data_IF_476889595839
#
_entry.id   IF_476889595839
#
_cell.length_a   1.000
_cell.length_b   1.000
_cell.length_c   1.000
_cell.angle_alpha   90.00
_cell.angle_beta   90.00
_cell.angle_gamma   90.00
#
_symmetry.space_group_name_H-M   'P 1'
#
loop_
_entity.id
_entity.type
_entity.pdbx_description
1 polymer ?
#
# COMPACT_ATOMS: atom_id res chain seq x y z
N UNK A 1 2.35 36.26 -6.73
CA UNK A 1 1.91 35.17 -5.92
C UNK A 1 3.07 34.82 -4.91
N UNK A 2 2.55 34.76 -4.07
CA UNK A 2 3.98 33.98 -3.30
C UNK A 2 4.17 32.98 -3.12
N UNK A 3 6.08 32.65 -3.37
CA UNK A 3 6.59 31.50 -3.45
C UNK A 3 5.77 30.56 -2.15
N UNK A 4 5.25 30.40 -1.05
CA UNK A 4 4.94 29.90 0.02
C UNK A 4 3.46 29.43 -0.42
N UNK A 5 2.68 30.29 -1.03
CA UNK A 5 1.58 29.45 -1.53
C UNK A 5 1.38 28.66 -2.98
N UNK A 6 2.54 28.77 -3.86
CA UNK A 6 2.38 27.96 -4.42
C UNK A 6 3.21 26.85 -4.25
N UNK A 7 4.15 26.89 -3.19
CA UNK A 7 4.76 25.27 -2.47
C UNK A 7 3.58 24.63 -1.83
N UNK A 8 3.15 25.43 -0.68
CA UNK A 8 1.78 24.83 -0.45
C UNK A 8 0.98 23.87 -1.54
N UNK A 9 0.34 24.20 -2.86
CA UNK A 9 -0.44 23.90 -3.41
C UNK A 9 0.18 23.22 -4.20
N UNK A 10 1.66 22.79 -4.37
CA UNK A 10 2.46 21.56 -4.53
C UNK A 10 2.35 20.95 -3.59
N UNK A 11 2.56 20.80 -2.22
CA UNK A 11 2.30 19.85 -0.85
C UNK A 11 1.14 19.48 -0.92
N UNK A 12 0.11 19.67 -1.14
CA UNK A 12 -1.22 19.61 -1.25
C UNK A 12 -1.59 18.55 -2.23
N UNK A 13 -1.42 18.70 -3.63
CA UNK A 13 -1.13 18.02 -4.39
C UNK A 13 -0.67 16.22 -4.43
N UNK A 14 1.34 16.54 -3.82
CA UNK A 14 1.40 15.21 -3.43
C UNK A 14 0.65 14.71 -2.14
N UNK A 15 0.13 15.39 -1.45
CA UNK A 15 -0.68 14.82 -0.36
C UNK A 15 -2.13 13.56 -0.85
N UNK A 16 -2.23 14.35 -1.89
CA UNK A 16 -3.61 13.58 -2.62
C UNK A 16 -2.97 12.44 -2.92
N UNK A 17 -1.94 12.39 -4.41
CA UNK A 17 -1.41 12.01 -4.86
C UNK A 17 -0.66 10.55 -3.66
N UNK A 18 -0.39 11.05 -2.62
CA UNK A 18 -0.01 9.79 -1.85
C UNK A 18 -1.04 9.17 -0.73
N UNK A 19 -1.92 10.09 -0.60
CA UNK A 19 -3.82 9.17 0.13
C UNK A 19 -4.08 8.04 -0.67
N UNK A 20 -3.88 8.36 -2.08
CA UNK A 20 -4.27 6.92 -3.68
C UNK A 20 -3.65 6.16 -3.10
N UNK A 21 -2.17 6.41 -3.10
CA UNK A 21 -1.40 5.49 -2.80
C UNK A 21 -1.42 4.39 -1.65
N UNK A 22 -1.50 4.98 -0.46
CA UNK A 22 -1.97 4.46 0.61
C UNK A 22 -3.41 3.71 0.80
N UNK A 23 -4.40 3.97 -0.36
CA UNK A 23 -5.43 3.13 -0.50
C UNK A 23 -5.02 1.95 -1.17
N UNK A 24 -4.35 2.29 -2.74
CA UNK A 24 -4.05 0.78 -3.60
C UNK A 24 -3.27 -0.20 -2.31
N UNK A 25 -2.31 0.83 -1.63
CA UNK A 25 -1.39 -0.47 -1.10
C UNK A 25 -2.48 -0.71 0.13
N UNK A 26 -3.46 -0.82 0.45
CA UNK A 26 -4.56 -1.27 1.73
C UNK A 26 -5.37 -2.21 0.70
N UNK A 27 -5.26 -1.69 -0.75
CA UNK A 27 -6.20 -2.71 -1.24
C UNK A 27 -5.12 -3.73 -1.37
N UNK A 28 -3.99 -3.92 -2.07
CA UNK A 28 -2.96 -5.09 -2.24
C UNK A 28 -3.20 -5.57 -1.23
N UNK A 29 -2.36 -5.22 0.27
CA UNK A 29 -2.88 -6.01 1.23
C UNK A 29 -3.85 -7.22 1.45
N UNK A 30 -5.46 -6.29 1.44
CA UNK A 30 -6.40 -7.34 1.57
C UNK A 30 -6.54 -8.51 0.30
N UNK A 31 -5.75 -8.12 -0.52
CA UNK A 31 -5.86 -8.94 -1.51
C UNK A 31 -4.77 -10.45 -1.34
N UNK A 32 -3.76 -10.00 -0.45
CA UNK A 32 -2.67 -11.22 -0.52
C UNK A 32 -2.96 -11.75 0.67
N UNK A 33 -4.07 -10.98 1.46
CA UNK A 33 -4.70 -11.99 2.91
C UNK A 33 -5.36 -12.82 2.37
N UNK A 34 -6.45 -12.17 1.57
CA UNK A 34 -7.34 -13.07 0.89
C UNK A 34 -6.77 -14.47 0.17
N UNK A 35 -5.98 -14.12 -0.72
CA UNK A 35 -5.11 -15.45 -1.36
C UNK A 35 -4.48 -16.80 -0.29
N UNK A 36 -3.97 -16.06 1.00
CA UNK A 36 -3.54 -16.48 1.89
C UNK A 36 -4.97 -17.58 2.39
N UNK A 37 -5.65 -16.79 3.16
CA UNK A 37 -6.70 -17.57 3.36
C UNK A 37 -7.45 -18.55 2.40
N UNK A 38 -7.43 -18.49 1.52
CA UNK A 38 -8.06 -19.37 0.21
C UNK A 38 -7.15 -20.57 -0.05
N UNK A 39 -5.59 -20.25 0.18
CA UNK A 39 -4.64 -21.46 -0.14
C UNK A 39 -5.12 -22.53 1.40
N UNK A 40 -5.13 -21.81 2.37
CA UNK A 40 -5.57 -22.52 3.68
C UNK A 40 -6.62 -23.30 3.89
N UNK A 41 -7.47 -22.76 2.82
CA UNK A 41 -8.68 -23.42 2.90
C UNK A 41 -8.75 -24.90 1.77
N UNK A 42 -8.01 -24.49 0.94
CA UNK A 42 -7.57 -25.59 0.02
C UNK A 42 -6.88 -26.58 0.33
N UNK A 43 -5.94 -26.19 1.22
CA UNK A 43 -4.90 -27.60 1.81
C UNK A 43 -6.19 -27.95 2.97
N UNK A 44 -6.71 -27.26 3.84
CA UNK A 44 -7.65 -28.04 4.74
C UNK A 44 -9.03 -28.89 3.93
N UNK A 45 -9.12 -28.92 2.46
CA UNK A 45 -10.60 -29.20 1.81
C UNK A 45 -8.99 -30.68 1.24
N UNK A 46 -8.10 -30.91 0.70
CA UNK A 46 -7.42 -31.75 -0.04
C UNK A 46 -6.64 -32.53 1.60
N UNK A 47 -6.65 -32.20 2.76
CA UNK A 47 -6.30 -33.29 4.03
C UNK A 47 -7.50 -33.68 4.09
N UNK A 48 -8.54 -33.16 3.95
CA UNK A 48 -10.38 -33.83 4.10
C UNK A 48 -10.13 -35.27 3.16
N UNK A 49 -9.86 -34.86 1.79
CA UNK A 49 -9.99 -35.94 0.86
C UNK A 49 -8.84 -37.06 0.74
N UNK A 50 -7.50 -36.27 1.54
CA UNK A 50 -6.53 -37.26 1.51
C UNK A 50 -7.37 -38.48 2.70
N UNK A 51 -8.17 -38.00 3.98
CA UNK A 51 -8.57 -38.76 5.27
C UNK A 51 -9.67 -39.77 4.60
N UNK A 52 -10.64 -39.23 3.34
CA UNK A 52 -11.18 -40.05 2.62
C UNK A 52 -10.71 -41.43 1.86
N UNK A 53 -9.39 -41.25 1.41
CA UNK A 53 -8.96 -42.34 0.91
C UNK A 53 -8.16 -43.33 1.50
N UNK A 54 -8.42 -43.29 3.24
CA UNK A 54 -7.92 -44.16 4.18
C UNK A 54 -9.32 -44.96 4.76
N UNK A 55 -10.64 -44.41 4.20
CA UNK A 55 -11.84 -44.99 4.74
C UNK A 55 -11.99 -46.49 4.25
N UNK A 56 -11.98 -47.65 5.10
CA UNK A 56 -12.83 -49.28 4.16
C UNK A 56 -14.02 -48.90 3.37
N UNK A 57 -14.08 -49.65 2.40
CA UNK A 57 -15.39 -49.54 1.61
C UNK A 57 -15.36 -48.86 0.43
N UNK A 58 -14.08 -47.86 -0.19
CA UNK A 58 -13.87 -47.33 -1.29
C UNK A 58 -14.08 -47.90 -2.63
N UNK A 59 -15.22 -47.33 -3.52
CA UNK A 59 -14.93 -48.03 -4.77
C UNK A 59 -14.37 -48.01 -5.75
N UNK A 60 -14.02 -48.15 -6.84
CA UNK A 60 -12.88 -47.39 -7.77
C UNK A 60 -13.65 -46.27 -8.37
N UNK A 61 -14.60 -46.19 -8.13
CA UNK A 61 -15.26 -44.90 -9.14
C UNK A 61 -15.23 -43.52 -7.99
N UNK A 62 -15.03 -43.62 -6.62
CA UNK A 62 -15.02 -42.91 -6.02
C UNK A 62 -13.52 -42.57 -5.90
N UNK A 63 -12.60 -43.42 -5.67
CA UNK A 63 -10.73 -43.52 -5.98
C UNK A 63 -10.70 -42.67 -6.80
N UNK A 64 -11.08 -42.84 -8.18
CA UNK A 64 -10.63 -41.32 -9.04
C UNK A 64 -11.28 -40.64 -9.08
N UNK A 65 -12.15 -40.59 -8.42
CA UNK A 65 -13.11 -38.82 -8.39
C UNK A 65 -12.05 -38.19 -7.29
N UNK A 66 -12.13 -38.80 -5.77
CA UNK A 66 -10.98 -38.38 -5.22
C UNK A 66 -9.49 -37.76 -6.00
N UNK A 67 -9.03 -38.66 -6.41
CA UNK A 67 -7.90 -38.12 -6.79
C UNK A 67 -7.83 -37.16 -8.00
N UNK A 68 -8.83 -37.02 -8.83
CA UNK A 68 -9.14 -36.00 -9.80
C UNK A 68 -9.46 -34.46 -9.32
N UNK A 69 -10.12 -34.94 -7.94
CA UNK A 69 -10.47 -33.81 -7.36
C UNK A 69 -9.44 -33.29 -6.66
N UNK A 70 -8.09 -33.81 -6.07
CA UNK A 70 -6.90 -33.71 -5.39
C UNK A 70 -5.88 -32.98 -6.47
N UNK A 71 -6.65 -33.71 -7.60
CA UNK A 71 -5.30 -32.72 -8.60
C UNK A 71 -5.54 -31.45 -9.11
N UNK A 72 -7.35 -31.25 -8.75
CA UNK A 72 -7.74 -29.80 -9.12
C UNK A 72 -7.21 -28.95 -7.81
N UNK A 73 -7.30 -29.25 -6.92
CA UNK A 73 -7.02 -28.89 -5.60
C UNK A 73 -5.80 -27.98 -5.46
N UNK A 74 -4.76 -29.41 -6.34
CA UNK A 74 -3.09 -28.94 -6.16
C UNK A 74 -2.85 -27.72 -7.36
N UNK A 75 -3.64 -27.96 -8.66
CA UNK A 75 -3.63 -27.00 -9.98
C UNK A 75 -3.94 -25.66 -8.83
N UNK A 76 -4.90 -25.74 -8.58
CA UNK A 76 -5.43 -24.27 -7.91
C UNK A 76 -4.53 -23.47 -6.91
N UNK A 77 -4.05 -24.29 -5.83
CA UNK A 77 -3.15 -24.05 -4.75
C UNK A 77 -1.61 -23.35 -6.06
N UNK A 78 -1.25 -24.43 -6.66
CA UNK A 78 -0.52 -24.01 -7.15
C UNK A 78 -0.23 -22.61 -8.01
N UNK A 79 -1.61 -22.00 -8.56
CA UNK A 79 -1.66 -20.88 -8.82
C UNK A 79 -2.18 -19.99 -7.99
N UNK A 80 -2.51 -20.01 -7.10
CA UNK A 80 -2.82 -18.89 -5.72
C UNK A 80 -1.23 -18.71 -5.46
N UNK A 81 -0.28 -19.93 -4.97
CA UNK A 81 0.87 -19.82 -4.43
C UNK A 81 1.83 -18.59 -5.58
N UNK A 82 1.62 -19.09 -6.66
CA UNK A 82 2.59 -18.25 -7.84
C UNK A 82 1.38 -17.07 -7.87
N UNK A 83 0.57 -16.49 -7.31
CA UNK A 83 -0.18 -15.44 -7.81
C UNK A 83 0.50 -14.28 -6.41
N UNK A 84 0.40 -15.45 -5.37
CA UNK A 84 0.81 -14.56 -3.42
C UNK A 84 1.69 -14.20 -3.95
N UNK A 85 2.72 -15.14 -4.69
CA UNK A 85 4.47 -14.64 -4.62
C UNK A 85 4.65 -13.35 -5.70
N UNK A 86 3.87 -12.52 -7.00
CA UNK A 86 3.87 -11.65 -7.38
C UNK A 86 2.99 -10.13 -7.11
N UNK A 87 2.21 -10.85 -6.18
CA UNK A 87 1.80 -9.92 -5.03
C UNK A 87 2.63 -9.13 -4.35
N UNK A 88 3.17 -10.21 -3.13
CA UNK A 88 4.08 -10.34 -2.84
C UNK A 88 5.27 -9.21 -3.17
N UNK A 89 6.00 -9.35 -4.25
CA UNK A 89 7.14 -8.81 -4.71
C UNK A 89 6.30 -7.43 -4.79
N UNK A 90 4.95 -6.83 -5.71
CA UNK A 90 4.19 -6.08 -6.15
C UNK A 90 4.11 -4.85 -4.79
N UNK A 91 4.33 -5.56 -3.40
CA UNK A 91 3.91 -4.87 -1.79
C UNK A 91 5.35 -4.16 -1.79
N UNK A 92 6.65 -5.05 -1.98
CA UNK A 92 7.48 -4.18 -1.75
C UNK A 92 7.47 -3.22 -2.88
N UNK A 93 7.76 -3.51 -3.94
CA UNK A 93 7.62 -2.25 -4.90
C UNK A 93 6.83 -0.73 -3.88
N UNK A 94 5.78 -1.17 -4.07
CA UNK A 94 4.41 -0.49 -3.23
C UNK A 94 5.32 0.52 -2.24
N UNK A 95 5.61 -0.28 -1.33
CA UNK A 95 5.65 0.02 0.04
C UNK A 95 6.94 0.73 -0.47
N UNK A 96 8.12 0.61 -1.29
CA UNK A 96 9.07 1.82 -1.15
C UNK A 96 9.02 2.45 -2.07
N UNK A 97 8.03 3.07 -3.03
CA UNK A 97 7.07 4.26 -3.53
C UNK A 97 6.64 5.25 -2.66
N UNK A 98 5.93 4.43 -1.80
CA UNK A 98 4.78 5.11 -0.46
C UNK A 98 6.25 5.63 0.28
N UNK A 99 7.02 5.13 0.78
CA UNK A 99 8.32 5.66 2.03
C UNK A 99 8.69 7.50 0.93
N UNK A 100 9.36 6.57 -0.69
CA UNK A 100 9.36 8.05 -1.37
C UNK A 100 8.22 9.34 -1.09
N UNK A 101 6.96 8.91 -1.67
CA UNK A 101 6.06 9.99 -1.85
C UNK A 101 5.45 10.77 -0.17
N UNK A 102 5.92 9.93 0.72
CA UNK A 102 5.40 10.44 1.55
C UNK A 102 7.25 11.03 2.26
N UNK A 103 8.11 11.05 1.90
CA UNK A 103 9.40 11.98 2.08
C UNK A 103 9.22 13.29 1.08
N UNK A 104 8.75 13.01 -0.03
CA UNK A 104 8.51 13.90 -1.23
C UNK A 104 7.30 15.27 0.23
N UNK A 105 6.31 14.80 0.33
CA UNK A 105 5.17 15.49 0.78
C UNK A 105 6.01 16.28 1.96
N UNK A 106 6.64 15.33 2.93
CA UNK A 106 7.15 15.77 4.11
C UNK A 106 8.38 17.11 4.09
N UNK A 107 9.07 17.22 3.08
CA UNK A 107 9.99 18.02 2.52
C UNK A 107 9.21 19.35 2.12
N UNK A 108 8.37 18.74 0.95
CA UNK A 108 6.85 20.05 0.01
C UNK A 108 6.56 21.22 1.48
N UNK A 109 6.17 20.42 2.48
CA UNK A 109 5.60 21.05 4.26
C UNK A 109 6.12 22.01 4.55
N UNK A 110 7.78 20.83 5.02
CA UNK A 110 8.19 21.79 5.28
C UNK A 110 9.09 23.13 4.98
N UNK A 111 9.29 22.87 3.35
CA UNK A 111 9.74 24.08 2.83
C UNK A 111 8.62 25.45 2.98
N UNK A 112 7.44 24.93 3.04
CA UNK A 112 6.35 25.79 2.48
C UNK A 112 6.44 26.45 4.15
N UNK A 113 6.83 26.03 5.40
CA UNK A 113 6.99 26.34 6.69
C UNK A 113 7.87 27.26 6.66
N UNK A 114 9.64 27.38 6.22
CA UNK A 114 10.35 27.74 5.78
C UNK A 114 10.17 29.17 5.68
N UNK A 115 9.65 29.31 4.25
CA UNK A 115 9.45 30.36 3.19
C UNK A 115 8.22 31.55 3.74
N UNK A 116 7.11 30.34 4.60
CA UNK A 116 6.25 31.52 5.27
C UNK A 116 6.83 32.31 6.63
N UNK A 117 8.03 31.43 7.24
CA UNK A 117 8.49 32.22 8.02
C UNK A 117 9.24 33.54 7.52
N UNK A 118 10.37 33.10 6.39
CA UNK A 118 10.51 34.28 5.27
C UNK A 118 9.82 35.12 5.01
N UNK A 119 8.52 35.17 4.81
CA UNK A 119 7.86 36.06 4.21
C UNK A 119 7.33 36.90 5.28
N UNK A 120 7.45 36.28 6.25
CA UNK A 120 7.05 37.47 7.61
C UNK A 120 7.73 37.94 8.34
N UNK A 121 9.31 37.84 8.42
CA UNK A 121 10.02 38.42 8.34
C UNK A 121 10.74 39.61 7.55
N UNK A 122 10.42 39.32 6.67
CA UNK A 122 10.56 40.24 5.70
C UNK A 122 9.66 41.38 5.57
N UNK A 123 8.88 40.92 6.01
CA UNK A 123 7.23 42.36 5.66
C UNK A 123 7.74 42.49 7.62
N UNK A 124 8.05 41.99 8.36
CA UNK A 124 8.84 42.76 9.87
C UNK A 124 9.78 43.81 9.36
N UNK A 125 10.65 43.23 8.31
CA UNK A 125 12.03 44.29 8.03
C UNK A 125 11.47 45.08 7.58
N UNK A 126 10.20 44.83 6.16
CA UNK A 126 10.01 46.26 5.68
C UNK A 126 9.30 46.89 6.44
N UNK A 127 8.74 46.77 7.73
CA UNK A 127 7.53 47.33 8.46
C UNK A 127 8.59 48.25 9.40
N UNK A 128 9.66 47.88 10.17
CA UNK A 128 10.54 48.45 10.67
C UNK A 128 11.32 49.17 10.00
N UNK A 129 11.70 49.32 8.53
CA UNK A 129 12.39 50.45 7.71
C UNK A 129 11.57 51.72 7.69
N UNK A 130 10.23 51.57 7.77
CA UNK A 130 9.29 52.43 7.27
C UNK A 130 8.70 52.94 8.53
N UNK A 131 9.23 52.67 9.78
CA UNK A 131 9.07 53.52 11.02
C UNK A 131 9.44 54.53 11.10
N UNK A 132 9.03 55.53 10.91
CA UNK A 132 9.94 57.47 11.35
C UNK A 132 11.09 57.59 12.47
N UNK A 133 12.34 57.01 12.29
CA UNK A 133 13.17 57.73 13.63
C UNK A 133 12.45 58.60 14.59
N UNK A 134 12.48 57.87 15.72
CA UNK A 134 11.74 58.62 17.06
C UNK A 134 13.08 59.83 17.35
N UNK A 135 12.42 60.82 17.11
CA UNK A 135 12.87 62.12 17.28
C UNK A 135 12.99 62.41 18.94
N UNK A 136 14.49 61.75 19.26
CA UNK A 136 14.69 62.18 20.55
C UNK A 136 15.03 63.65 20.52
#
# INVERSE_FOLDING_TARGET
MSDSRITRLAALKRKVEYRKWQMETGRLISEIQRLDDRISQVEALKSIYQSHLTKPSLTARELIGIRIINMHLNDRRDLDQSRLTLLAEERQRLMAMLAAKKREVDMLEDETKRLKRNEAEEKLEKLQALMPARRV
#
